data_IF_831360276970
#
_entry.id   IF_831360276970
#
_cell.length_a   1.000
_cell.length_b   1.000
_cell.length_c   1.000
_cell.angle_alpha   90.00
_cell.angle_beta   90.00
_cell.angle_gamma   90.00
#
_symmetry.space_group_name_H-M   'P 1'
#
loop_
_entity.id
_entity.type
_entity.pdbx_description
1 polymer ?
#
# COMPACT_ATOMS: atom_id res chain seq x y z
N UNK A 1 15.74 16.53 -38.24
CA UNK A 1 15.16 15.43 -36.93
C UNK A 1 16.11 14.65 -36.80
N UNK A 2 16.95 14.78 -35.68
CA UNK A 2 18.35 13.77 -35.31
C UNK A 2 17.76 12.79 -35.05
N UNK A 3 18.69 12.02 -35.11
CA UNK A 3 18.76 10.09 -34.43
C UNK A 3 18.19 9.68 -33.94
N UNK A 4 18.99 10.78 -32.44
CA UNK A 4 18.71 10.44 -31.29
C UNK A 4 16.83 10.81 -30.89
N UNK A 5 16.70 11.72 -31.60
CA UNK A 5 15.15 12.16 -31.09
C UNK A 5 13.92 11.30 -32.04
N UNK A 6 14.39 10.22 -33.29
CA UNK A 6 13.73 9.50 -33.58
C UNK A 6 13.65 8.33 -32.85
N UNK A 7 15.00 7.86 -32.30
CA UNK A 7 15.19 6.98 -31.03
C UNK A 7 14.33 7.03 -30.07
N UNK A 8 14.10 8.15 -29.70
CA UNK A 8 12.99 8.42 -28.12
C UNK A 8 11.61 8.51 -28.53
N UNK A 9 11.22 8.82 -29.84
CA UNK A 9 9.95 8.91 -30.19
C UNK A 9 9.51 7.22 -29.97
N UNK A 10 10.38 6.73 -30.77
CA UNK A 10 10.39 5.43 -30.92
C UNK A 10 9.96 4.23 -29.64
N UNK A 11 11.24 4.29 -28.84
CA UNK A 11 10.93 4.08 -27.05
C UNK A 11 9.73 4.41 -26.63
N UNK A 12 9.21 5.69 -26.47
CA UNK A 12 7.97 5.82 -26.53
C UNK A 12 7.13 5.79 -26.76
N UNK A 13 6.57 5.80 -28.24
CA UNK A 13 5.54 4.52 -28.43
C UNK A 13 5.42 3.48 -28.23
N UNK A 14 6.97 2.70 -28.10
CA UNK A 14 6.57 1.30 -27.70
C UNK A 14 6.05 1.37 -26.47
N UNK A 15 6.66 1.66 -25.63
CA UNK A 15 6.43 1.81 -24.20
C UNK A 15 4.58 2.48 -23.58
N UNK A 16 4.01 3.25 -24.46
CA UNK A 16 2.96 3.64 -23.99
C UNK A 16 1.82 2.73 -24.92
N UNK A 17 2.61 2.21 -26.64
CA UNK A 17 1.43 1.38 -26.78
C UNK A 17 1.54 0.19 -25.97
N UNK A 18 2.74 -0.43 -25.42
CA UNK A 18 2.91 -1.43 -23.93
C UNK A 18 1.97 -1.48 -22.70
N UNK A 19 1.50 -0.14 -22.39
CA UNK A 19 1.25 0.62 -21.22
C UNK A 19 -0.80 0.31 -21.33
N UNK A 20 -0.92 0.21 -22.66
CA UNK A 20 -2.39 0.35 -23.60
C UNK A 20 -2.90 -0.56 -23.70
N UNK A 21 -1.90 -1.84 -24.08
CA UNK A 21 -2.05 -3.27 -24.73
C UNK A 21 -2.52 -3.89 -23.45
N UNK A 22 -1.47 -3.70 -22.42
CA UNK A 22 -1.44 -4.47 -21.09
C UNK A 22 -2.66 -3.43 -20.04
N UNK A 23 -3.38 -2.70 -20.24
CA UNK A 23 -4.91 -1.93 -19.43
C UNK A 23 -5.63 -1.97 -20.32
N UNK A 24 -5.62 -2.74 -21.57
CA UNK A 24 -6.81 -3.37 -22.14
C UNK A 24 -7.04 -4.84 -21.89
N UNK A 25 -6.00 -4.92 -22.05
CA UNK A 25 -6.05 -6.94 -21.59
C UNK A 25 -6.25 -6.88 -20.82
N UNK A 26 -5.79 -6.40 -19.33
CA UNK A 26 -6.80 -6.40 -17.68
C UNK A 26 -7.95 -6.12 -17.77
N UNK A 27 -8.18 -4.96 -18.60
CA UNK A 27 -10.01 -4.99 -19.27
C UNK A 27 -10.88 -6.19 -19.80
N UNK A 28 -9.83 -6.88 -20.24
CA UNK A 28 -10.96 -7.73 -20.60
C UNK A 28 -11.20 -8.62 -20.26
N UNK A 29 -9.96 -9.43 -19.20
CA UNK A 29 -9.98 -10.18 -18.55
C UNK A 29 -10.91 -10.20 -17.36
N UNK A 30 -11.50 -9.18 -17.03
CA UNK A 30 -12.62 -8.68 -16.13
C UNK A 30 -13.98 -9.37 -16.88
N UNK A 31 -13.86 -8.77 -18.23
CA UNK A 31 -15.42 -8.38 -18.97
C UNK A 31 -15.63 -10.01 -19.37
N UNK A 32 -14.66 -11.06 -19.48
CA UNK A 32 -14.54 -11.84 -19.49
C UNK A 32 -15.30 -12.95 -18.42
N UNK A 33 -14.58 -12.36 -17.33
CA UNK A 33 -15.54 -13.16 -16.06
C UNK A 33 -16.59 -12.81 -15.87
N UNK A 34 -17.31 -11.46 -15.71
CA UNK A 34 -18.40 -10.89 -15.63
C UNK A 34 -19.54 -11.31 -16.53
N UNK A 35 -19.46 -11.82 -18.01
CA UNK A 35 -19.99 -12.01 -19.06
C UNK A 35 -19.93 -13.93 -18.81
N UNK A 36 -19.69 -14.73 -18.86
CA UNK A 36 -19.31 -16.13 -18.34
C UNK A 36 -20.21 -16.05 -16.93
N UNK A 37 -20.13 -15.10 -15.90
CA UNK A 37 -20.68 -15.23 -14.62
C UNK A 37 -22.47 -14.68 -15.34
N UNK A 38 -22.59 -13.93 -15.91
CA UNK A 38 -24.16 -13.74 -16.32
C UNK A 38 -24.50 -15.06 -17.46
N UNK A 39 -24.03 -15.29 -17.94
CA UNK A 39 -24.51 -16.38 -18.72
C UNK A 39 -24.73 -17.44 -17.90
N UNK A 40 -23.88 -18.54 -17.46
CA UNK A 40 -23.90 -19.22 -15.98
C UNK A 40 -24.86 -18.46 -15.14
N UNK A 41 -25.28 -17.75 -14.64
CA UNK A 41 -26.44 -17.39 -13.57
C UNK A 41 -27.44 -17.19 -14.62
N UNK A 42 -28.00 -16.95 -16.33
CA UNK A 42 -29.07 -16.74 -16.79
C UNK A 42 -29.61 -18.70 -17.07
N UNK A 43 -28.37 -19.27 -16.91
CA UNK A 43 -28.87 -20.54 -17.72
C UNK A 43 -29.39 -21.60 -15.75
N UNK A 44 -28.45 -21.49 -14.92
CA UNK A 44 -29.10 -21.80 -13.36
C UNK A 44 -30.06 -21.42 -12.99
N UNK A 45 -30.60 -19.92 -13.70
CA UNK A 45 -32.15 -19.24 -13.43
C UNK A 45 -33.05 -20.21 -13.76
N UNK A 46 -33.03 -20.22 -15.38
CA UNK A 46 -33.89 -21.00 -16.19
C UNK A 46 -34.04 -22.46 -15.59
N UNK A 47 -32.47 -23.12 -15.53
CA UNK A 47 -32.87 -24.39 -15.05
C UNK A 47 -33.71 -24.85 -13.65
N UNK A 48 -32.99 -23.18 -12.58
CA UNK A 48 -34.22 -23.74 -11.44
C UNK A 48 -35.37 -23.32 -11.65
N UNK A 49 -35.92 -22.46 -12.68
CA UNK A 49 -37.69 -22.44 -12.81
C UNK A 49 -38.06 -23.55 -13.78
N UNK A 50 -37.28 -24.05 -14.30
CA UNK A 50 -37.84 -25.34 -14.95
C UNK A 50 -38.10 -26.70 -14.05
N UNK A 51 -36.77 -26.83 -12.87
CA UNK A 51 -36.91 -28.09 -11.92
C UNK A 51 -37.72 -28.14 -11.02
N UNK A 52 -38.07 -26.28 -10.31
CA UNK A 52 -38.32 -26.17 -8.98
C UNK A 52 -40.30 -26.27 -9.08
N UNK A 53 -41.08 -26.92 -10.12
CA UNK A 53 -41.92 -27.21 -10.00
C UNK A 53 -43.19 -26.66 -9.63
N UNK A 54 -42.82 -25.24 -9.30
CA UNK A 54 -43.67 -24.31 -8.74
C UNK A 54 -43.62 -24.28 -7.35
N UNK A 55 -43.01 -25.29 -6.63
CA UNK A 55 -43.15 -25.27 -4.82
C UNK A 55 -42.24 -25.27 -3.93
N UNK A 56 -41.49 -23.90 -4.63
CA UNK A 56 -40.96 -22.77 -3.94
C UNK A 56 -39.71 -23.41 -2.16
N UNK A 57 -39.05 -24.28 -2.65
CA UNK A 57 -37.68 -24.62 -2.44
C UNK A 57 -36.79 -23.36 -2.42
N UNK A 58 -35.50 -23.14 -1.56
CA UNK A 58 -34.48 -22.32 -1.74
C UNK A 58 -33.64 -22.44 -3.28
N UNK A 59 -34.12 -20.99 -4.21
CA UNK A 59 -33.49 -21.02 -4.85
C UNK A 59 -32.18 -21.06 -4.79
N UNK A 60 -31.51 -22.40 -5.45
CA UNK A 60 -29.88 -23.08 -5.37
C UNK A 60 -29.27 -22.03 -6.04
N UNK A 61 -29.76 -21.34 -6.49
CA UNK A 61 -28.85 -20.13 -7.71
C UNK A 61 -28.06 -19.51 -6.93
N UNK A 62 -28.83 -19.21 -5.89
CA UNK A 62 -28.13 -18.43 -4.23
C UNK A 62 -26.82 -18.02 -3.99
N UNK A 63 -26.23 -19.63 -4.01
CA UNK A 63 -25.24 -20.27 -4.10
C UNK A 63 -24.15 -19.45 -4.44
N UNK A 64 -24.32 -19.72 -6.09
CA UNK A 64 -22.82 -19.64 -6.96
C UNK A 64 -23.53 -17.85 -7.08
N UNK A 65 -24.10 -17.44 -6.98
CA UNK A 65 -24.27 -16.09 -7.23
C UNK A 65 -23.64 -14.86 -6.01
N UNK A 66 -23.90 -15.44 -5.13
CA UNK A 66 -23.24 -14.94 -3.03
C UNK A 66 -21.74 -15.50 -3.54
N UNK A 67 -21.67 -16.95 -3.81
CA UNK A 67 -20.45 -17.48 -3.72
C UNK A 67 -19.16 -16.55 -4.68
N UNK A 68 -19.41 -16.92 -6.34
CA UNK A 68 -18.78 -16.65 -7.05
C UNK A 68 -18.92 -15.16 -7.49
N UNK A 69 -20.11 -14.18 -7.57
CA UNK A 69 -20.22 -13.35 -7.32
C UNK A 69 -19.84 -12.27 -6.39
N UNK A 70 -19.16 -12.93 -5.16
CA UNK A 70 -17.95 -12.33 -3.85
C UNK A 70 -16.73 -12.87 -4.75
N UNK A 71 -16.05 -13.45 -5.25
CA UNK A 71 -14.55 -13.85 -6.22
C UNK A 71 -14.81 -12.63 -7.10
N UNK A 72 -15.93 -12.40 -8.17
CA UNK A 72 -15.99 -11.21 -9.31
C UNK A 72 -15.77 -10.06 -8.93
N UNK A 73 -16.39 -9.66 -7.66
CA UNK A 73 -16.12 -8.46 -7.17
C UNK A 73 -14.79 -7.95 -6.68
N UNK A 74 -14.01 -8.99 -6.17
CA UNK A 74 -12.72 -9.14 -5.51
C UNK A 74 -11.93 -9.26 -6.87
N UNK A 75 -11.87 -10.04 -7.82
CA UNK A 75 -11.54 -9.62 -8.94
C UNK A 75 -11.54 -8.02 -9.53
N UNK A 76 -12.88 -7.42 -9.93
CA UNK A 76 -12.96 -6.48 -10.40
C UNK A 76 -12.06 -5.20 -9.38
N UNK A 77 -12.03 -5.35 -8.11
CA UNK A 77 -11.44 -4.69 -6.90
C UNK A 77 -10.01 -4.37 -7.54
N UNK A 78 -9.46 -5.88 -7.42
CA UNK A 78 -8.11 -5.84 -7.69
C UNK A 78 -7.51 -5.61 -9.43
N UNK A 79 -8.42 -5.58 -10.28
CA UNK A 79 -8.08 -5.32 -11.61
C UNK A 79 -8.26 -3.72 -12.11
N UNK A 80 -9.36 -3.22 -11.60
CA UNK A 80 -9.93 -1.98 -11.99
C UNK A 80 -9.44 -1.04 -11.51
N UNK A 81 -9.34 -1.18 -9.78
CA UNK A 81 -9.00 0.01 -8.76
C UNK A 81 -7.72 0.03 -8.32
N UNK A 82 -6.65 -0.93 -8.17
CA UNK A 82 -5.48 -1.36 -8.22
C UNK A 82 -4.31 -1.11 -8.93
N UNK A 83 -4.09 -1.18 -10.35
CA UNK A 83 -3.12 -0.83 -10.68
C UNK A 83 -2.51 0.92 -10.81
N UNK A 84 -3.23 1.43 -11.92
CA UNK A 84 -3.10 2.73 -11.91
C UNK A 84 -3.43 4.01 -10.90
N UNK A 85 -4.54 3.76 -9.70
CA UNK A 85 -4.51 4.86 -9.04
C UNK A 85 -3.94 4.69 -7.91
N UNK A 86 -3.27 3.58 -7.33
CA UNK A 86 -2.23 3.45 -6.45
C UNK A 86 -1.34 3.76 -6.76
N UNK A 87 -0.52 3.61 -7.82
CA UNK A 87 0.86 4.48 -8.07
C UNK A 87 0.68 5.43 -7.51
N UNK A 88 -0.40 6.69 -8.50
CA UNK A 88 -0.70 8.20 -8.16
C UNK A 88 -0.91 7.79 -6.31
N UNK A 89 -1.82 6.91 -6.07
CA UNK A 89 -2.21 7.42 -4.47
C UNK A 89 -1.00 7.56 -3.43
N UNK A 90 -0.13 6.48 -4.28
CA UNK A 90 1.22 5.71 -3.24
C UNK A 90 2.33 7.46 -3.43
N UNK A 91 2.60 7.62 -4.25
CA UNK A 91 3.38 8.85 -5.12
C UNK A 91 2.57 9.89 -4.12
N UNK A 92 1.72 10.35 -4.27
CA UNK A 92 0.39 11.48 -3.01
C UNK A 92 0.66 11.16 -1.94
N UNK A 93 0.88 9.70 -1.05
CA UNK A 93 0.83 9.79 0.23
C UNK A 93 2.49 9.73 1.01
N UNK A 94 3.21 9.47 -0.10
CA UNK A 94 4.68 9.91 0.25
C UNK A 94 5.36 10.43 0.21
N UNK A 95 4.77 11.81 -0.42
CA UNK A 95 5.20 12.80 -1.02
C UNK A 95 5.00 13.51 0.46
N UNK A 96 3.35 13.47 0.83
CA UNK A 96 2.85 13.53 1.75
C UNK A 96 3.33 13.16 3.80
N UNK A 97 3.99 11.98 3.66
CA UNK A 97 5.01 12.07 4.68
C UNK A 97 5.75 12.09 4.86
N UNK A 98 6.76 12.23 3.66
CA UNK A 98 8.50 13.64 3.89
C UNK A 98 7.79 14.39 3.88
N UNK A 99 6.46 15.09 3.78
CA UNK A 99 6.38 16.62 3.79
C UNK A 99 6.47 16.99 5.29
N UNK A 100 5.51 15.97 5.93
CA UNK A 100 5.80 15.64 7.61
C UNK A 100 6.66 15.61 8.27
N UNK A 101 7.53 15.00 7.59
CA UNK A 101 8.58 14.99 8.59
C UNK A 101 9.80 15.17 8.10
N UNK A 102 10.14 15.76 6.72
CA UNK A 102 11.13 16.69 6.53
C UNK A 102 10.90 17.73 6.20
N UNK A 103 9.39 18.20 6.19
CA UNK A 103 9.06 20.08 5.36
C UNK A 103 9.00 19.87 3.84
N UNK A 104 8.57 20.73 3.70
CA UNK A 104 8.43 21.15 2.10
C UNK A 104 9.59 21.03 0.79
N UNK A 105 10.30 21.24 1.54
CA UNK A 105 11.87 20.94 0.69
C UNK A 105 12.51 19.46 0.92
N UNK A 106 11.68 18.36 1.16
CA UNK A 106 12.33 17.20 2.04
C UNK A 106 13.62 16.93 0.79
N UNK A 107 12.88 17.27 -0.75
CA UNK A 107 14.04 16.30 -1.75
C UNK A 107 15.21 16.75 -1.60
N UNK A 108 15.66 18.29 -1.27
CA UNK A 108 17.11 18.62 -1.13
C UNK A 108 17.99 18.02 0.25
N UNK A 109 17.49 17.44 1.19
CA UNK A 109 17.16 17.33 2.54
C UNK A 109 17.50 15.78 2.84
N UNK A 110 16.70 14.52 2.03
CA UNK A 110 16.83 13.42 2.07
C UNK A 110 17.47 12.64 1.86
N UNK A 111 18.21 11.43 2.26
CA UNK A 111 18.78 10.03 1.33
C UNK A 111 17.92 9.57 0.81
N UNK A 112 18.76 9.07 -0.39
CA UNK A 112 17.79 7.90 -1.42
C UNK A 112 17.09 6.58 -0.20
N UNK A 113 18.12 6.27 0.96
CA UNK A 113 17.38 5.07 2.04
C UNK A 113 16.32 5.83 2.71
N UNK A 114 16.31 7.37 3.31
CA UNK A 114 15.49 7.96 3.86
C UNK A 114 13.70 7.35 3.08
N UNK A 115 14.00 8.18 1.43
CA UNK A 115 12.73 7.97 0.64
C UNK A 115 12.45 6.24 1.00
N UNK A 116 13.20 5.36 0.77
CA UNK A 116 12.74 3.96 0.40
C UNK A 116 12.36 3.43 1.74
N UNK A 117 12.58 3.78 2.48
CA UNK A 117 11.88 4.20 4.27
C UNK A 117 10.67 4.30 4.09
N UNK A 118 10.30 5.46 3.95
CA UNK A 118 8.93 5.82 4.28
C UNK A 118 8.22 5.17 3.21
N UNK A 119 8.51 5.26 1.27
CA UNK A 119 8.01 4.42 0.05
C UNK A 119 7.54 2.96 0.89
N UNK A 120 8.32 2.36 1.37
CA UNK A 120 8.01 0.97 2.07
C UNK A 120 7.09 0.73 2.61
N UNK A 121 7.33 1.84 4.04
CA UNK A 121 6.12 2.16 4.98
C UNK A 121 5.16 2.38 4.37
N UNK A 122 4.78 3.26 3.75
CA UNK A 122 3.21 3.78 2.86
C UNK A 122 2.54 2.63 2.04
N UNK A 123 3.69 1.78 1.49
CA UNK A 123 3.60 0.68 0.41
C UNK A 123 2.39 -0.57 1.40
N UNK A 124 3.53 -1.04 1.88
CA UNK A 124 3.08 -2.11 3.13
C UNK A 124 1.71 -1.40 4.08
N UNK A 125 1.54 -0.06 4.56
CA UNK A 125 0.05 -0.15 4.77
C UNK A 125 -0.95 0.00 3.84
N UNK A 126 -0.77 0.48 2.87
CA UNK A 126 -1.60 0.21 1.41
C UNK A 126 -1.94 -0.89 1.02
N UNK A 127 -1.29 -1.99 0.90
CA UNK A 127 -0.87 -3.52 1.02
C UNK A 127 -1.67 -4.06 2.21
N UNK A 128 -1.75 -3.52 3.49
CA UNK A 128 -2.73 -4.14 4.42
C UNK A 128 -3.88 -3.59 4.20
N UNK A 129 -4.43 -2.57 3.41
CA UNK A 129 -5.48 -2.00 3.55
C UNK A 129 -6.41 -3.13 2.65
N UNK A 130 -5.50 -2.92 1.19
CA UNK A 130 -6.32 -3.95 0.18
C UNK A 130 -6.66 -5.10 0.78
N UNK A 131 -5.83 -6.28 1.20
CA UNK A 131 -6.15 -7.29 2.08
C UNK A 131 -7.26 -7.20 2.94
N UNK A 132 -7.39 -6.23 3.79
CA UNK A 132 -8.44 -6.10 4.40
C UNK A 132 -9.72 -5.65 3.71
N UNK A 133 -10.21 -5.24 2.64
CA UNK A 133 -11.25 -4.89 2.03
C UNK A 133 -11.50 -6.26 0.95
N UNK A 134 -10.70 -7.28 0.65
CA UNK A 134 -10.28 -8.17 0.00
C UNK A 134 -11.05 -9.27 1.10
N UNK A 135 -10.83 -9.42 2.18
CA UNK A 135 -11.56 -9.92 3.27
C UNK A 135 -13.05 -9.45 3.33
N UNK A 136 -13.36 -8.06 3.69
CA UNK A 136 -14.52 -7.97 3.81
C UNK A 136 -15.15 -8.14 2.73
N UNK A 137 -14.62 -8.28 1.40
CA UNK A 137 -15.52 -8.45 0.00
C UNK A 137 -15.36 -9.84 -0.20
N UNK A 138 -15.12 -11.12 0.91
CA UNK A 138 -15.47 -12.15 0.88
C UNK A 138 -16.61 -12.83 2.10
N UNK A 139 -16.18 -11.76 3.00
CA UNK A 139 -16.99 -12.04 4.54
C UNK A 139 -18.50 -11.31 4.49
N UNK A 140 -18.89 -10.44 3.51
CA UNK A 140 -19.92 -9.99 3.70
C UNK A 140 -21.53 -10.79 2.68
N UNK A 141 -20.90 -11.21 1.12
CA UNK A 141 -21.09 -12.42 0.47
C UNK A 141 -21.19 -13.68 1.10
N UNK A 142 -20.66 -14.10 1.81
CA UNK A 142 -20.72 -14.95 2.18
C UNK A 142 -21.76 -15.54 3.29
N UNK A 143 -21.67 -14.40 4.55
CA UNK A 143 -22.56 -14.20 5.78
C UNK A 143 -24.03 -13.98 4.95
N UNK A 144 -24.03 -13.27 4.11
CA UNK A 144 -25.21 -13.04 3.29
C UNK A 144 -26.03 -14.18 2.99
N UNK A 145 -25.38 -14.84 2.57
CA UNK A 145 -25.48 -16.39 1.76
C UNK A 145 -26.04 -17.38 3.01
N UNK A 146 -24.93 -17.42 4.19
CA UNK A 146 -25.37 -18.67 5.03
C UNK A 146 -26.38 -17.99 5.98
N UNK A 147 -26.70 -16.53 6.01
CA UNK A 147 -28.02 -16.05 6.16
C UNK A 147 -29.46 -16.09 5.52
N UNK A 148 -29.30 -16.41 4.56
CA UNK A 148 -30.49 -16.85 3.43
C UNK A 148 -30.45 -18.19 3.35
N UNK A 149 -29.46 -18.95 3.83
CA UNK A 149 -30.00 -20.39 3.74
C UNK A 149 -30.64 -20.31 5.30
N UNK A 150 -30.09 -19.94 6.29
CA UNK A 150 -31.03 -20.50 7.64
C UNK A 150 -32.38 -19.79 7.21
N UNK A 151 -32.76 -18.67 6.78
CA UNK A 151 -33.64 -17.63 6.70
C UNK A 151 -34.82 -18.90 5.97
N UNK A 152 -34.39 -19.63 4.79
CA UNK A 152 -35.34 -20.48 4.18
C UNK A 152 -35.63 -22.04 4.33
N UNK A 153 -34.34 -22.50 5.50
CA UNK A 153 -33.99 -23.65 6.27
C UNK A 153 -35.22 -23.71 6.84
N UNK A 154 -35.81 -22.80 7.33
CA UNK A 154 -36.51 -22.66 8.86
C UNK A 154 -35.98 -22.24 9.97
N UNK A 155 -36.35 -21.41 10.37
CA UNK A 155 -35.92 -20.36 11.43
C UNK A 155 -36.54 -21.05 13.04
N UNK A 156 -36.61 -22.64 12.72
CA UNK A 156 -37.03 -23.32 14.12
C UNK A 156 -35.59 -23.69 14.63
N UNK A 157 -34.83 -23.33 15.57
CA UNK A 157 -34.12 -23.32 15.97
C UNK A 157 -32.91 -22.48 16.31
N UNK A 158 -32.01 -22.55 16.89
CA UNK A 158 -30.80 -21.30 16.93
C UNK A 158 -29.97 -21.11 15.33
N UNK A 159 -30.25 -19.51 15.71
CA UNK A 159 -29.47 -19.05 13.88
C UNK A 159 -27.77 -19.11 13.95
N UNK A 160 -27.49 -21.21 13.03
CA UNK A 160 -26.22 -21.11 13.34
C UNK A 160 -25.45 -19.84 12.44
N UNK A 161 -25.68 -19.06 11.39
CA UNK A 161 -24.92 -18.81 10.50
C UNK A 161 -24.01 -17.40 12.22
N UNK A 162 -25.02 -17.34 12.90
CA UNK A 162 -24.26 -15.96 14.16
C UNK A 162 -22.86 -16.47 14.43
N UNK A 163 -22.69 -17.88 14.54
CA UNK A 163 -21.48 -18.38 14.79
C UNK A 163 -20.32 -17.93 13.72
N UNK A 164 -20.39 -18.14 12.54
CA UNK A 164 -19.58 -17.57 11.41
C UNK A 164 -19.82 -16.40 11.47
N UNK A 165 -20.79 -15.22 11.81
CA UNK A 165 -20.76 -14.07 11.37
C UNK A 165 -20.03 -13.56 12.75
N UNK A 166 -20.14 -13.97 14.06
CA UNK A 166 -18.96 -13.52 15.02
C UNK A 166 -17.45 -14.04 15.21
N UNK A 167 -17.60 -15.29 14.94
CA UNK A 167 -15.94 -15.57 14.96
C UNK A 167 -15.27 -14.78 13.72
N UNK A 168 -15.50 -15.13 12.65
CA UNK A 168 -14.46 -14.01 11.57
C UNK A 168 -14.72 -13.05 11.54
N UNK A 169 -16.17 -12.71 12.24
CA UNK A 169 -16.10 -11.02 12.47
C UNK A 169 -15.19 -10.32 13.32
N UNK A 170 -14.75 -11.05 14.37
CA UNK A 170 -14.20 -10.67 15.46
C UNK A 170 -12.88 -10.54 14.81
N UNK A 171 -12.38 -11.53 13.84
CA UNK A 171 -10.97 -11.79 12.85
C UNK A 171 -10.80 -10.18 11.79
N UNK A 172 -11.37 -9.91 11.56
CA UNK A 172 -12.51 -8.83 10.33
C UNK A 172 -12.47 -7.44 11.50
N UNK A 173 -12.66 -7.45 12.46
CA UNK A 173 -12.53 -6.42 13.56
C UNK A 173 -10.93 -6.05 13.90
N UNK A 174 -10.21 -6.97 14.11
CA UNK A 174 -9.16 -7.52 14.44
C UNK A 174 -8.05 -6.48 13.63
N UNK A 175 -8.45 -6.90 12.19
CA UNK A 175 -7.40 -6.37 11.20
C UNK A 175 -8.24 -5.20 10.84
N UNK A 176 -9.27 -4.69 10.97
CA UNK A 176 -9.33 -3.32 10.90
C UNK A 176 -8.44 -2.28 12.25
N UNK A 177 -8.62 -2.73 13.38
CA UNK A 177 -7.92 -2.52 14.19
C UNK A 177 -6.74 -2.17 13.60
N UNK A 178 -5.91 -3.14 13.48
CA UNK A 178 -4.37 -3.44 12.40
C UNK A 178 -4.44 -2.20 11.39
N UNK A 179 -5.21 -2.60 10.73
CA UNK A 179 -4.84 -1.57 9.27
C UNK A 179 -5.23 -0.15 9.66
N UNK A 180 -6.22 0.54 10.91
CA UNK A 180 -6.39 1.88 10.95
C UNK A 180 -6.17 2.37 12.24
N UNK A 181 -5.50 1.84 13.42
CA UNK A 181 -5.04 2.47 14.19
C UNK A 181 -3.63 2.13 14.03
N UNK A 182 -2.71 1.22 13.86
CA UNK A 182 -1.22 0.92 13.80
C UNK A 182 -0.54 2.00 13.16
N UNK A 183 -0.97 2.52 12.01
CA UNK A 183 -1.03 3.18 11.29
C UNK A 183 -0.56 4.82 12.23
N UNK A 184 -1.53 4.77 12.93
CA UNK A 184 -1.73 6.32 13.46
C UNK A 184 -0.11 6.03 14.71
N UNK A 185 0.07 5.10 15.40
CA UNK A 185 1.35 4.72 16.25
C UNK A 185 2.40 4.61 15.32
N UNK A 186 2.54 4.22 14.24
CA UNK A 186 3.95 4.24 13.81
C UNK A 186 4.26 5.48 13.08
N UNK A 187 2.98 6.44 12.80
CA UNK A 187 3.88 8.07 12.42
C UNK A 187 3.67 8.72 13.38
N UNK A 188 3.53 8.89 14.47
CA UNK A 188 4.05 9.69 16.19
C UNK A 188 5.21 8.86 16.51
N UNK A 189 5.55 7.78 16.15
CA UNK A 189 6.72 7.20 16.93
C UNK A 189 8.10 7.73 15.67
N UNK A 190 7.76 7.36 14.59
CA UNK A 190 8.78 8.03 13.26
C UNK A 190 8.91 9.94 13.47
N UNK A 191 7.77 10.64 13.60
CA UNK A 191 7.55 12.09 14.30
C UNK A 191 8.65 12.00 15.45
N UNK A 192 8.70 11.19 16.59
CA UNK A 192 9.46 11.46 17.78
C UNK A 192 10.90 11.28 17.30
N UNK A 193 11.02 9.90 16.65
CA UNK A 193 12.89 9.31 16.52
C UNK A 193 13.14 10.78 15.10
N UNK A 194 12.38 11.33 14.05
CA UNK A 194 13.18 12.53 13.87
C UNK A 194 13.77 13.74 14.27
N UNK A 195 12.52 13.82 15.39
CA UNK A 195 12.71 15.11 16.56
C UNK A 195 13.84 14.86 17.34
N UNK A 196 13.86 13.43 17.29
CA UNK A 196 15.32 12.95 18.39
C UNK A 196 16.40 13.37 17.66
N UNK A 197 16.30 12.61 16.37
CA UNK A 197 17.98 12.61 15.55
C UNK A 197 18.19 13.96 15.16
N UNK A 198 17.57 15.13 14.90
CA UNK A 198 17.52 16.20 14.79
C UNK A 198 18.31 16.91 15.91
N UNK A 199 17.39 16.85 17.36
CA UNK A 199 18.38 17.37 18.56
C UNK A 199 19.55 16.99 18.64
N UNK A 200 19.83 15.42 18.44
CA UNK A 200 21.23 14.60 18.20
C UNK A 200 22.22 15.69 17.34
N UNK A 201 21.90 15.50 16.23
CA UNK A 201 22.51 16.10 15.16
C UNK A 201 23.17 17.97 15.68
N UNK A 202 22.14 18.66 15.89
CA UNK A 202 22.53 19.63 16.89
C UNK A 202 23.23 19.91 18.09
N UNK A 203 23.17 19.03 18.73
CA UNK A 203 24.32 19.06 19.84
C UNK A 203 25.51 18.39 19.21
N UNK A 204 25.60 17.58 18.25
CA UNK A 204 26.87 17.08 18.10
C UNK A 204 27.54 18.26 17.12
N UNK A 205 26.46 19.07 16.48
CA UNK A 205 27.14 20.54 15.71
C UNK A 205 27.82 21.24 16.35
N UNK A 206 27.00 21.59 17.93
CA UNK A 206 27.36 22.36 18.73
C UNK A 206 28.24 22.06 19.67
N UNK A 207 28.48 20.89 19.66
CA UNK A 207 29.78 20.61 20.43
C UNK A 207 31.13 20.50 19.55
N UNK A 208 31.47 20.08 18.33
CA UNK A 208 31.85 20.34 17.04
C UNK A 208 32.16 21.95 16.63
N UNK A 209 31.61 22.59 17.35
CA UNK A 209 31.69 24.15 16.97
C UNK A 209 32.48 24.74 18.51
N UNK A 210 31.97 24.57 19.76
CA UNK A 210 32.45 24.42 20.55
C UNK A 210 34.14 24.14 21.02
N UNK A 211 34.32 22.59 20.50
CA UNK A 211 35.70 22.38 20.62
C UNK A 211 36.39 23.00 19.06
N UNK A 212 36.35 23.70 18.24
CA UNK A 212 36.87 24.37 17.28
C UNK A 212 36.74 25.59 17.16
N UNK A 213 36.15 26.06 18.80
CA UNK A 213 36.08 27.51 19.11
C UNK A 213 36.92 28.03 19.98
N UNK A 214 37.12 26.90 20.53
CA UNK A 214 37.94 27.12 22.46
C UNK A 214 39.46 26.65 21.81
N UNK A 215 39.61 25.86 20.40
CA UNK A 215 40.92 25.79 20.16
C UNK A 215 41.17 26.35 19.38
N UNK A 216 41.36 27.71 18.50
CA UNK A 216 42.14 28.24 17.26
C UNK A 216 42.79 29.30 17.90
N UNK A 217 43.84 29.50 18.94
CA UNK A 217 45.23 30.39 18.63
C UNK A 217 45.74 29.51 18.01
N UNK A 218 46.26 29.42 16.73
CA UNK A 218 46.84 28.62 15.46
C UNK A 218 48.16 29.38 15.45
N UNK A 219 49.05 29.86 15.89
CA UNK A 219 50.19 30.89 15.46
C UNK A 219 51.51 30.51 15.24
N UNK A 220 50.92 28.37 15.55
CA UNK A 220 52.29 27.28 15.16
C UNK A 220 51.96 26.57 14.53
N UNK A 221 52.47 26.99 12.90
CA UNK A 221 52.58 26.39 12.12
C UNK A 221 53.96 24.80 12.05
N UNK A 222 53.56 24.04 12.72
CA UNK A 222 54.33 22.86 13.12
C UNK A 222 54.46 22.05 11.28
N UNK A 223 55.55 21.95 10.89
CA UNK A 223 55.99 21.64 9.56
C UNK A 223 56.82 20.31 10.21
N UNK A 224 56.63 19.28 9.47
CA UNK A 224 57.31 17.89 9.51
C UNK A 224 58.75 17.90 8.85
N UNK A 225 59.81 17.43 9.60
CA UNK A 225 61.10 17.86 9.14
C UNK A 225 61.18 16.34 8.74
N UNK A 226 62.18 16.28 7.66
CA UNK A 226 62.85 15.10 6.78
C UNK A 226 62.91 13.95 7.52
N UNK A 227 63.21 13.81 8.55
CA UNK A 227 63.75 12.74 9.92
C UNK A 227 62.37 12.29 10.56
N UNK A 228 61.11 12.83 10.27
CA UNK A 228 59.68 12.86 10.75
C UNK A 228 59.78 13.69 12.38
N UNK A 229 60.39 14.52 12.76
CA UNK A 229 59.86 14.90 13.88
C UNK A 229 59.15 16.11 13.85
N UNK A 230 58.51 16.39 14.90
CA UNK A 230 57.86 18.20 14.64
C UNK A 230 58.72 19.08 15.26
N UNK A 231 58.86 20.39 13.67
CA UNK A 231 59.41 21.66 13.72
C UNK A 231 58.46 22.32 13.77
N UNK A 232 58.16 23.29 15.20
CA UNK A 232 57.58 24.70 14.89
C UNK A 232 58.45 25.80 14.17
N UNK A 233 57.21 26.47 13.19
CA UNK A 233 58.07 27.50 12.84
C UNK A 233 56.75 28.46 13.12
N UNK A 234 58.04 29.67 13.96
CA UNK A 234 57.69 31.06 14.27
C UNK A 234 57.42 31.70 12.94
N UNK A 235 56.03 32.15 12.59
CA UNK A 235 56.08 33.25 11.49
C UNK A 235 57.29 34.19 11.74
N UNK A 236 57.91 35.01 12.33
CA UNK A 236 58.55 36.07 12.46
C UNK A 236 59.77 35.68 12.33
N UNK A 237 60.75 35.18 10.92
CA UNK A 237 61.95 35.15 10.41
C UNK A 237 62.27 35.74 9.06
#
# INVERSE_FOLDING_TARGET
MSETQEQGWEIDEAVIRKRIKAAMDARSEVWIHVAVFAVIHTVLFIIWRATSGGSGGIPWILLPLLGWGGGLLGHIIDTYLSPKVRYRLLEDRVNQELEALYGPYWYDTITQDDYNKVEKRVRKHMDKVKEFFTHLGVFVPINLLLWVIWWFAGTDGFPWPVIATVLWGMGLVGHAIEVFFSQYNDRRIEQEVQREMLRRRKAGKGKRKRLAGDDIDDDHVLRLSDDGELVEISPDA
#
